data_IF_218861279649
#
_entry.id   IF_218861279649
#
_cell.length_a   1.000
_cell.length_b   1.000
_cell.length_c   1.000
_cell.angle_alpha   90.00
_cell.angle_beta   90.00
_cell.angle_gamma   90.00
#
_symmetry.space_group_name_H-M   'P 1'
#
loop_
_entity.id
_entity.type
_entity.pdbx_description
1 polymer ?
#
# COMPACT_ATOMS: atom_id res chain seq x y z
N UNK A 1 -1.25 -31.84 7.30
CA UNK A 1 -1.12 -30.58 6.93
C UNK A 1 0.15 -30.13 6.65
N UNK A 2 0.16 -29.95 8.38
CA UNK A 2 1.33 -29.45 8.89
C UNK A 2 2.60 -29.83 8.75
N UNK A 3 3.28 -30.89 8.43
CA UNK A 3 4.17 -31.78 8.17
C UNK A 3 4.82 -30.54 6.78
N UNK A 4 3.64 -31.16 5.52
CA UNK A 4 4.25 -30.66 4.51
C UNK A 4 4.58 -28.93 4.63
N UNK A 5 3.35 -28.11 5.11
CA UNK A 5 3.61 -26.67 5.49
C UNK A 5 5.32 -26.61 6.51
N UNK A 6 5.18 -27.08 6.74
CA UNK A 6 7.09 -27.18 7.31
C UNK A 6 8.14 -27.23 6.58
N UNK A 7 8.13 -28.39 6.00
CA UNK A 7 9.28 -29.01 4.85
C UNK A 7 9.18 -27.78 3.55
N UNK A 8 8.03 -26.93 3.14
CA UNK A 8 7.65 -25.86 2.35
C UNK A 8 8.13 -24.67 2.57
N UNK A 9 8.40 -24.12 3.72
CA UNK A 9 8.72 -23.47 4.63
C UNK A 9 9.61 -21.97 3.84
N UNK A 10 10.82 -23.07 3.04
CA UNK A 10 11.94 -22.25 2.28
C UNK A 10 11.79 -21.10 1.26
N UNK A 11 10.34 -21.86 0.48
CA UNK A 11 9.17 -21.22 -0.79
C UNK A 11 8.36 -20.69 -0.19
N UNK A 12 7.84 -20.59 0.81
CA UNK A 12 6.41 -20.14 1.29
C UNK A 12 6.99 -18.39 1.72
N UNK A 13 5.79 -17.62 1.80
CA UNK A 13 6.17 -16.49 2.23
C UNK A 13 6.02 -16.27 3.60
N UNK A 14 6.74 -15.49 4.49
CA UNK A 14 6.74 -15.45 5.66
C UNK A 14 5.61 -14.11 6.27
N UNK A 15 5.04 -13.40 4.98
CA UNK A 15 4.16 -12.52 5.42
C UNK A 15 3.09 -13.39 5.50
N UNK A 16 2.09 -12.82 6.36
CA UNK A 16 0.94 -12.91 7.45
C UNK A 16 0.26 -11.83 6.76
N UNK A 17 0.29 -10.59 6.81
CA UNK A 17 -0.70 -9.29 6.43
C UNK A 17 -0.77 -9.07 5.31
N UNK A 18 -2.03 -8.83 4.79
CA UNK A 18 -1.91 -8.93 2.96
C UNK A 18 -1.86 -6.83 2.82
N UNK A 19 -1.51 -6.36 3.84
CA UNK A 19 -1.56 -4.84 4.10
C UNK A 19 -0.10 -4.83 3.74
N UNK A 20 0.73 -5.63 3.60
CA UNK A 20 2.28 -5.66 2.84
C UNK A 20 2.11 -5.12 1.18
N UNK A 21 1.19 -5.55 0.82
CA UNK A 21 1.14 -5.31 -0.94
C UNK A 21 0.23 -4.03 -1.18
N UNK A 22 0.12 -3.36 0.08
CA UNK A 22 -0.45 -1.92 -0.30
C UNK A 22 0.46 -0.46 -1.28
N UNK A 23 0.08 -0.38 -1.97
CA UNK A 23 0.28 0.06 -3.33
C UNK A 23 1.23 -1.16 -4.52
N UNK A 24 1.51 -2.29 -4.07
CA UNK A 24 2.34 -3.25 -4.85
C UNK A 24 0.79 -4.62 -4.97
N UNK A 25 -0.09 -3.71 -5.54
CA UNK A 25 -1.46 -4.98 -5.91
C UNK A 25 -1.72 -5.28 -7.18
N UNK A 26 -2.54 -5.53 -7.60
CA UNK A 26 -2.71 -5.58 -9.25
C UNK A 26 -3.53 -4.48 -9.64
N UNK A 27 -4.56 -3.71 -8.56
CA UNK A 27 -5.13 -3.00 -8.81
C UNK A 27 -4.20 -1.04 -8.74
N UNK A 28 -3.50 -1.21 -8.10
CA UNK A 28 -2.36 -0.04 -7.90
C UNK A 28 -1.55 -0.31 -9.07
N UNK A 29 -1.32 -1.30 -9.73
CA UNK A 29 -0.50 -1.45 -11.05
C UNK A 29 -1.23 -1.49 -11.88
N UNK A 30 -2.69 -1.63 -12.40
CA UNK A 30 -3.53 -0.93 -13.55
C UNK A 30 -3.40 0.36 -13.33
N UNK A 31 -4.03 1.25 -12.13
CA UNK A 31 -3.52 2.49 -11.87
C UNK A 31 -2.62 3.23 -12.11
N UNK A 32 -1.54 3.08 -11.84
CA UNK A 32 -0.33 3.36 -12.23
C UNK A 32 0.13 3.52 -13.99
N UNK A 33 0.10 1.92 -14.47
CA UNK A 33 -0.23 2.22 -16.05
C UNK A 33 -1.20 2.68 -16.52
N UNK A 34 -2.20 3.47 -16.16
CA UNK A 34 -3.31 4.44 -16.65
C UNK A 34 -2.82 5.63 -16.73
N UNK A 35 -2.07 5.97 -15.43
CA UNK A 35 -1.77 6.96 -15.33
C UNK A 35 -0.55 7.62 -15.92
N UNK A 36 0.09 6.38 -16.74
CA UNK A 36 1.79 6.60 -17.13
C UNK A 36 2.67 7.59 -16.19
N UNK A 37 2.57 6.50 -14.55
CA UNK A 37 2.95 6.75 -13.26
C UNK A 37 4.05 5.35 -13.05
N UNK A 38 4.93 5.44 -12.17
CA UNK A 38 5.93 4.31 -11.74
C UNK A 38 6.04 4.64 -10.49
N UNK A 39 5.17 3.31 -9.64
CA UNK A 39 5.74 3.13 -8.48
C UNK A 39 7.41 2.34 -8.42
N UNK A 40 8.13 3.32 -7.35
CA UNK A 40 9.52 2.74 -6.87
C UNK A 40 9.54 1.22 -7.08
N UNK A 41 10.16 0.69 -7.23
CA UNK A 41 10.39 -0.96 -7.28
C UNK A 41 9.31 -1.62 -8.27
N UNK A 42 8.45 -0.69 -8.77
CA UNK A 42 7.20 -1.46 -9.93
C UNK A 42 7.60 -1.49 -11.29
N UNK A 43 6.71 -2.06 -12.36
CA UNK A 43 6.41 -2.15 -13.41
C UNK A 43 6.36 -0.58 -14.23
N UNK A 44 7.38 -0.34 -15.50
CA UNK A 44 6.99 0.61 -15.97
C UNK A 44 6.36 0.15 -17.17
N UNK A 45 5.25 0.91 -17.72
CA UNK A 45 4.36 0.64 -18.99
C UNK A 45 4.47 1.62 -20.19
N UNK A 46 4.25 1.52 -21.41
CA UNK A 46 3.92 3.03 -22.56
C UNK A 46 2.85 3.39 -22.07
N UNK A 47 2.56 4.93 -22.00
CA UNK A 47 0.94 5.75 -21.64
C UNK A 47 0.46 5.05 -22.79
N UNK A 48 -0.74 4.82 -22.42
CA UNK A 48 -1.96 4.72 -22.31
C UNK A 48 -2.80 5.39 -23.66
N UNK A 49 -2.79 6.74 -23.42
CA UNK A 49 -3.50 7.37 -23.82
C UNK A 49 -2.10 8.92 -24.44
N UNK A 50 -1.75 8.40 -25.64
CA UNK A 50 -0.60 9.14 -26.72
C UNK A 50 -1.03 10.27 -27.05
N UNK A 51 -1.94 10.99 -27.31
CA UNK A 51 -2.37 12.30 -27.90
C UNK A 51 -2.12 13.11 -27.16
N UNK A 52 -2.46 13.02 -25.33
CA UNK A 52 -2.27 13.83 -24.50
C UNK A 52 -0.83 14.90 -24.85
N UNK A 53 -1.23 16.38 -25.01
CA UNK A 53 -0.48 16.95 -25.16
C UNK A 53 0.11 17.84 -23.87
N UNK A 54 1.08 17.58 -23.09
CA UNK A 54 1.25 17.71 -21.97
C UNK A 54 1.17 19.66 -21.92
N UNK A 55 1.64 19.91 -23.07
CA UNK A 55 1.56 21.59 -22.99
C UNK A 55 0.26 22.19 -22.07
N UNK A 56 -0.58 21.48 -22.95
CA UNK A 56 -2.17 22.06 -22.54
C UNK A 56 -2.98 21.99 -21.16
N UNK A 57 -2.30 21.12 -20.27
CA UNK A 57 -2.25 21.35 -19.01
C UNK A 57 -1.22 21.90 -18.39
N UNK A 58 -0.40 22.85 -18.67
CA UNK A 58 0.65 23.38 -17.91
C UNK A 58 0.39 24.51 -17.38
N UNK A 59 -0.63 25.69 -18.52
CA UNK A 59 -0.81 26.53 -17.72
C UNK A 59 -2.30 26.73 -18.08
N UNK A 60 -3.13 27.08 -16.84
CA UNK A 60 -4.63 27.38 -16.51
C UNK A 60 -4.66 28.26 -15.64
N UNK A 61 -5.89 29.01 -15.39
CA UNK A 61 -5.89 29.71 -13.96
C UNK A 61 -5.90 29.41 -12.99
N UNK A 62 -6.24 28.00 -12.84
CA UNK A 62 -6.12 27.21 -11.26
C UNK A 62 -4.85 26.96 -10.73
N UNK A 63 -4.39 26.87 -11.72
CA UNK A 63 -2.32 26.24 -11.56
C UNK A 63 -1.26 27.23 -11.50
N UNK A 64 -2.14 28.61 -11.53
CA UNK A 64 -0.72 29.76 -11.17
C UNK A 64 -0.24 29.61 -9.82
N UNK A 65 1.17 29.32 -9.99
CA UNK A 65 2.35 29.29 -8.82
C UNK A 65 1.98 30.28 -7.87
N UNK A 66 1.39 31.76 -8.03
CA UNK A 66 1.35 32.56 -6.62
C UNK A 66 0.15 32.12 -6.18
N UNK A 67 -0.53 31.26 -6.58
CA UNK A 67 -2.18 31.04 -6.28
C UNK A 67 -2.24 29.78 -4.95
N UNK A 68 -1.02 28.38 -5.31
CA UNK A 68 -0.83 27.68 -5.05
C UNK A 68 0.35 27.74 -3.58
N UNK A 69 -0.58 26.93 -2.69
CA UNK A 69 0.65 27.30 -1.33
C UNK A 69 1.50 25.35 -1.34
N UNK A 70 2.60 25.59 -1.77
CA UNK A 70 3.31 24.12 -1.56
C UNK A 70 3.73 24.19 -0.50
N UNK A 71 3.39 23.49 0.22
CA UNK A 71 3.79 22.77 1.98
C UNK A 71 4.77 21.29 1.95
N UNK A 72 4.25 20.89 0.99
CA UNK A 72 4.91 19.67 0.56
C UNK A 72 4.17 18.93 -0.80
N UNK A 73 5.78 18.22 -1.88
CA UNK A 73 5.01 18.11 -2.77
C UNK A 73 4.51 16.89 -3.09
N UNK A 74 3.54 16.87 -3.87
CA UNK A 74 2.30 15.39 -4.18
C UNK A 74 3.35 14.64 -4.85
N UNK A 75 3.30 13.39 -4.43
CA UNK A 75 4.62 12.24 -5.00
C UNK A 75 3.66 11.36 -5.91
N UNK A 76 4.17 10.73 -6.58
CA UNK A 76 3.10 9.84 -7.18
C UNK A 76 2.59 8.76 -6.43
N UNK A 77 2.76 8.31 -5.50
CA UNK A 77 2.21 7.40 -4.32
C UNK A 77 0.95 7.70 -3.82
N UNK A 78 0.53 9.32 -3.91
CA UNK A 78 -0.03 9.45 -3.54
C UNK A 78 -1.12 9.78 -4.58
N UNK A 79 -0.84 10.09 -5.32
CA UNK A 79 -1.66 9.98 -6.97
C UNK A 79 -2.31 8.41 -7.36
N UNK A 80 -1.08 7.24 -7.02
CA UNK A 80 -2.02 6.11 -7.11
C UNK A 80 -2.88 5.90 -6.13
N UNK A 81 -2.23 6.13 -4.83
CA UNK A 81 -3.21 5.45 -3.69
C UNK A 81 -5.22 6.63 -3.79
N UNK A 82 -4.80 7.71 -3.85
CA UNK A 82 -5.92 8.70 -4.36
C UNK A 82 -6.24 9.01 -5.92
N UNK A 83 -6.24 8.22 -6.87
CA UNK A 83 -6.50 8.34 -8.31
C UNK A 83 -7.51 9.70 -8.59
N UNK A 84 -8.49 9.65 -7.91
CA UNK A 84 -9.47 10.77 -8.44
C UNK A 84 -9.14 12.10 -7.71
N UNK A 85 -8.14 12.48 -6.87
CA UNK A 85 -8.06 13.45 -6.09
C UNK A 85 -6.86 13.98 -6.75
N UNK A 86 -5.75 13.57 -6.62
CA UNK A 86 -4.56 14.25 -7.73
C UNK A 86 -4.16 14.24 -8.68
N UNK A 87 -5.42 13.88 -9.61
CA UNK A 87 -4.87 13.43 -10.93
C UNK A 87 -6.06 14.00 -11.74
N UNK A 88 -6.06 14.85 -12.55
CA UNK A 88 -6.49 15.32 -14.14
C UNK A 88 -7.28 13.88 -14.96
N UNK A 89 -8.31 14.19 -15.21
CA UNK A 89 -8.52 12.91 -15.93
C UNK A 89 -8.26 11.75 -15.76
N UNK A 90 -8.34 10.99 -14.65
CA UNK A 90 -8.46 9.70 -14.35
C UNK A 90 -9.38 8.77 -14.98
N UNK A 91 -8.66 8.56 -15.87
CA UNK A 91 -9.09 7.57 -17.04
C UNK A 91 -8.76 6.02 -16.89
N UNK A 92 -9.93 4.97 -16.68
CA UNK A 92 -9.37 3.85 -16.98
C UNK A 92 -8.55 2.77 -15.18
N UNK A 93 -8.81 4.10 -14.34
CA UNK A 93 -7.85 3.87 -13.05
C UNK A 93 -8.94 2.67 -12.48
N UNK A 94 -8.13 2.47 -11.25
CA UNK A 94 -9.02 1.09 -10.47
C UNK A 94 -8.79 1.54 -9.41
N UNK A 95 -10.16 2.07 -8.21
CA UNK A 95 -9.68 1.90 -6.40
C UNK A 95 -8.81 0.43 -6.25
N UNK A 96 -7.84 0.65 -5.72
CA UNK A 96 -6.93 -0.43 -4.26
C UNK A 96 -7.40 -0.04 -3.24
N UNK A 97 -7.89 -1.72 -2.54
CA UNK A 97 -7.71 -1.85 -1.40
C UNK A 97 -7.27 -0.59 -0.27
N UNK A 98 -7.92 -0.15 0.74
CA UNK A 98 -6.92 0.88 1.45
C UNK A 98 -6.51 -0.04 2.48
N UNK A 99 -7.30 -0.43 3.35
CA UNK A 99 -6.25 -1.31 4.60
C UNK A 99 -7.48 -2.33 5.09
N UNK A 100 -6.70 -3.36 5.89
CA UNK A 100 -7.33 -4.55 6.27
C UNK A 100 -6.72 -4.43 7.79
N UNK A 101 -7.61 -5.33 8.59
CA UNK A 101 -7.33 -5.05 10.03
C UNK A 101 -6.06 -5.54 10.21
N UNK A 102 -5.06 -5.40 10.85
CA UNK A 102 -3.65 -5.65 10.84
C UNK A 102 -3.76 -7.27 11.81
N UNK A 103 -2.76 -7.62 11.23
CA UNK A 103 -3.04 -9.61 11.56
C UNK A 103 -1.79 -9.49 12.92
N UNK A 104 -2.17 -9.71 13.74
CA UNK A 104 -1.10 -9.31 15.13
C UNK A 104 -1.17 -11.57 15.36
N UNK A 105 -0.27 -11.63 14.74
CA UNK A 105 -0.03 -13.44 15.03
C UNK A 105 1.38 -13.55 15.65
N UNK A 106 1.79 -14.04 16.09
CA UNK A 106 2.66 -14.75 16.92
C UNK A 106 3.23 -15.95 16.64
N UNK A 107 4.19 -16.32 15.93
CA UNK A 107 4.33 -17.76 15.72
C UNK A 107 5.30 -18.11 17.10
N UNK A 108 4.98 -19.42 17.44
CA UNK A 108 5.91 -20.20 18.71
C UNK A 108 6.61 -20.76 17.69
N UNK A 109 7.98 -21.04 18.36
CA UNK A 109 9.19 -21.59 18.00
C UNK A 109 9.16 -22.74 18.66
N UNK A 110 9.13 -22.79 20.82
CA UNK A 110 9.24 -24.30 21.43
C UNK A 110 8.34 -24.53 21.58
N UNK A 111 7.73 -25.86 20.96
CA UNK A 111 6.74 -27.10 21.25
C UNK A 111 6.73 -27.21 22.49
N UNK A 112 7.49 -26.58 23.82
CA UNK A 112 7.78 -27.50 24.55
C UNK A 112 6.43 -26.26 25.65
N UNK A 113 6.09 -25.32 25.20
CA UNK A 113 5.30 -23.93 25.56
C UNK A 113 3.58 -24.64 25.58
N UNK A 114 2.80 -23.85 26.09
CA UNK A 114 1.58 -24.38 26.38
C UNK A 114 0.90 -23.81 25.02
N UNK A 115 0.03 -24.55 24.10
CA UNK A 115 -0.46 -23.75 22.64
C UNK A 115 -0.88 -22.51 23.23
N UNK A 116 -1.75 -22.10 24.50
CA UNK A 116 -2.51 -20.84 24.41
C UNK A 116 -1.44 -20.36 26.07
N UNK A 117 -0.74 -19.42 26.12
CA UNK A 117 0.01 -18.78 26.74
C UNK A 117 0.52 -17.06 26.56
N UNK A 118 0.66 -16.18 27.67
CA UNK A 118 1.21 -14.75 26.97
C UNK A 118 2.38 -14.86 27.02
N UNK A 119 2.41 -14.59 25.91
CA UNK A 119 3.68 -14.40 25.01
C UNK A 119 4.23 -13.00 25.63
N UNK A 120 6.31 -13.26 25.56
CA UNK A 120 6.77 -11.75 26.17
C UNK A 120 6.63 -10.80 24.77
N UNK A 121 5.82 -11.27 23.73
CA UNK A 121 5.98 -9.69 22.59
C UNK A 121 4.40 -9.41 23.16
N UNK A 122 3.93 -9.67 23.67
CA UNK A 122 2.82 -9.41 24.18
C UNK A 122 2.53 -8.08 25.70
N UNK A 123 2.53 -6.95 24.97
CA UNK A 123 2.33 -5.90 26.25
C UNK A 123 1.63 -6.54 27.12
N UNK A 124 2.15 -5.80 28.21
CA UNK A 124 1.61 -6.27 29.78
C UNK A 124 0.33 -5.95 30.34
N UNK A 125 -0.84 -6.77 30.74
CA UNK A 125 -2.25 -5.90 31.02
C UNK A 125 -1.93 -5.10 32.12
N UNK A 126 -1.43 -3.34 32.40
CA UNK A 126 -1.43 -2.49 33.74
C UNK A 126 -3.88 -2.58 34.13
N UNK A 127 -3.38 -3.14 35.32
CA UNK A 127 -4.36 -2.93 36.00
C UNK A 127 -4.10 -1.89 36.50
N UNK A 128 -4.86 -0.53 36.35
CA UNK A 128 -4.86 0.70 36.65
C UNK A 128 -6.71 0.96 37.22
N UNK A 129 -6.74 0.69 38.38
CA UNK A 129 -8.65 0.90 38.66
C UNK A 129 -7.88 1.42 40.10
N UNK A 130 -7.49 2.38 40.41
CA UNK A 130 -7.56 3.08 41.75
C UNK A 130 -9.04 3.52 41.99
N UNK A 131 -9.34 2.80 43.67
CA UNK A 131 -10.70 3.03 44.27
C UNK A 131 -9.90 4.22 45.56
#
# INVERSE_FOLDING_TARGET
MATLYRLANQLLTDLVDSNFFYLFDLKSFFTAKALNMAIPGGPKFEPLIKDANPADEDWNEFNDINKIIIRQPIRTEYRIAFPYLYNNLPHYVHLSWYHMPNVVYIKTEDPDLPAFYFDPLINPISHRHSL
#
